data_IF_934191014712
#
_entry.id   IF_934191014712
#
_cell.length_a   1.000
_cell.length_b   1.000
_cell.length_c   1.000
_cell.angle_alpha   90.00
_cell.angle_beta   90.00
_cell.angle_gamma   90.00
#
_symmetry.space_group_name_H-M   'P 1'
#
loop_
_entity.id
_entity.type
_entity.pdbx_description
1 polymer ?
#
# COMPACT_ATOMS: atom_id res chain seq x y z
N UNK A 1 -40.74 46.61 -41.90
CA UNK A 1 -39.82 45.87 -42.88
C UNK A 1 -39.43 44.34 -41.62
N UNK A 2 -40.18 43.72 -41.64
CA UNK A 2 -40.00 42.38 -40.48
C UNK A 2 -38.75 41.84 -41.53
N UNK A 3 -38.08 41.28 -40.89
CA UNK A 3 -36.97 39.89 -41.19
C UNK A 3 -36.84 39.01 -39.86
N UNK A 4 -37.37 37.72 -40.04
CA UNK A 4 -37.25 37.26 -38.70
C UNK A 4 -35.57 35.97 -38.70
N UNK A 5 -35.18 36.08 -37.77
CA UNK A 5 -34.01 35.07 -37.70
C UNK A 5 -34.28 33.66 -37.29
N UNK A 6 -33.98 32.70 -38.55
CA UNK A 6 -34.64 31.26 -37.49
C UNK A 6 -33.90 30.27 -36.83
N UNK A 7 -34.15 29.65 -35.92
CA UNK A 7 -33.33 28.73 -34.81
C UNK A 7 -32.25 28.00 -35.34
N UNK A 8 -30.85 28.66 -34.32
CA UNK A 8 -30.35 27.46 -34.18
C UNK A 8 -30.19 26.84 -32.81
N UNK A 9 -30.03 25.44 -32.96
CA UNK A 9 -30.32 24.05 -32.04
C UNK A 9 -29.12 24.22 -30.58
N UNK A 10 -30.06 23.82 -29.59
CA UNK A 10 -28.98 23.59 -28.43
C UNK A 10 -28.68 22.46 -28.83
N UNK A 11 -26.78 23.08 -28.04
CA UNK A 11 -25.70 21.95 -28.46
C UNK A 11 -25.92 20.77 -27.59
N UNK A 12 -25.73 19.96 -27.79
CA UNK A 12 -26.01 18.18 -27.56
C UNK A 12 -25.15 17.67 -26.97
N UNK A 13 -23.77 18.75 -26.53
CA UNK A 13 -22.09 18.28 -26.01
C UNK A 13 -21.75 18.74 -24.41
N UNK A 14 -22.95 19.00 -23.96
CA UNK A 14 -22.31 19.07 -22.42
C UNK A 14 -22.15 17.32 -21.81
N UNK A 15 -20.83 17.19 -21.87
CA UNK A 15 -20.56 15.87 -21.21
C UNK A 15 -21.33 16.38 -20.05
N UNK A 16 -22.10 15.22 -18.95
CA UNK A 16 -22.05 16.08 -18.03
C UNK A 16 -20.54 15.61 -17.03
N UNK A 17 -19.99 17.15 -16.83
CA UNK A 17 -19.04 17.13 -15.78
C UNK A 17 -18.90 15.82 -14.50
N UNK A 18 -18.73 14.70 -15.05
CA UNK A 18 -18.81 14.20 -13.74
C UNK A 18 -18.11 14.39 -12.83
N UNK A 19 -18.84 15.24 -11.59
CA UNK A 19 -18.35 15.31 -10.28
C UNK A 19 -18.04 14.90 -9.73
N UNK A 20 -16.13 14.77 -9.59
CA UNK A 20 -15.46 13.89 -9.10
C UNK A 20 -15.65 14.61 -7.49
N UNK A 21 -16.32 13.45 -6.89
CA UNK A 21 -16.97 13.35 -5.77
C UNK A 21 -15.48 13.08 -4.88
N UNK A 22 -14.95 14.30 -4.48
CA UNK A 22 -13.74 14.65 -3.96
C UNK A 22 -14.01 13.93 -2.19
N UNK A 23 -14.37 12.44 -2.30
CA UNK A 23 -14.82 11.90 -1.35
C UNK A 23 -13.60 11.78 -0.06
N UNK A 24 -13.95 13.24 0.62
CA UNK A 24 -13.42 13.56 1.47
C UNK A 24 -13.58 12.38 2.93
N UNK A 25 -12.61 12.05 3.32
CA UNK A 25 -12.44 11.34 4.91
C UNK A 25 -12.60 11.83 5.64
N UNK A 26 -13.48 11.57 6.60
CA UNK A 26 -13.39 12.49 8.09
C UNK A 26 -12.07 11.86 9.02
N UNK A 27 -11.82 13.25 9.66
CA UNK A 27 -10.73 13.57 10.08
C UNK A 27 -11.18 13.57 11.51
N UNK A 28 -10.92 12.04 12.49
CA UNK A 28 -10.80 11.81 14.19
C UNK A 28 -10.15 13.10 14.76
N UNK A 29 -10.52 13.91 15.77
CA UNK A 29 -9.81 14.74 16.66
C UNK A 29 -8.69 14.30 16.76
N UNK A 30 -8.26 13.11 17.81
CA UNK A 30 -7.36 12.62 18.18
C UNK A 30 -6.16 12.32 17.03
N UNK A 31 -6.81 12.31 15.56
CA UNK A 31 -5.44 11.80 14.73
C UNK A 31 -4.96 13.85 13.90
N UNK A 32 -6.20 14.27 14.25
CA UNK A 32 -6.17 15.85 13.19
C UNK A 32 -4.75 16.18 13.19
N UNK A 33 -4.34 15.95 14.18
CA UNK A 33 -2.69 16.94 14.63
C UNK A 33 -1.48 16.27 13.23
N UNK A 34 -1.77 14.76 13.73
CA UNK A 34 -1.00 13.95 13.38
C UNK A 34 0.41 14.00 14.17
N UNK A 35 1.35 13.43 13.49
CA UNK A 35 2.85 13.08 14.39
C UNK A 35 3.87 13.32 12.75
N UNK A 36 5.16 14.05 13.26
CA UNK A 36 6.66 14.06 12.64
C UNK A 36 7.00 12.73 13.25
N UNK A 37 7.75 12.29 11.83
CA UNK A 37 8.40 11.00 11.58
C UNK A 37 9.45 11.47 10.96
N UNK A 38 10.84 11.16 11.49
CA UNK A 38 12.06 11.05 11.17
C UNK A 38 12.77 9.68 10.20
N UNK A 39 11.85 9.02 10.03
CA UNK A 39 12.16 7.60 9.47
C UNK A 39 10.82 6.61 9.67
N UNK A 40 11.00 5.54 9.10
CA UNK A 40 10.36 4.05 9.24
C UNK A 40 10.92 3.09 8.90
N UNK A 41 10.44 2.25 9.46
CA UNK A 41 10.79 1.33 9.42
C UNK A 41 10.29 -0.15 9.04
N UNK A 42 10.18 -0.91 7.80
CA UNK A 42 8.98 -1.71 7.36
C UNK A 42 9.25 -3.29 7.56
N UNK A 43 8.42 -3.73 7.90
CA UNK A 43 8.22 -5.54 8.19
C UNK A 43 6.69 -6.13 7.42
N UNK A 44 7.49 -6.93 6.64
CA UNK A 44 6.69 -8.30 5.88
C UNK A 44 5.89 -9.02 6.71
N UNK A 45 4.95 -8.78 7.57
CA UNK A 45 4.13 -10.04 8.38
C UNK A 45 3.56 -11.42 7.35
N UNK A 46 2.72 -11.97 7.84
CA UNK A 46 2.20 -12.97 7.88
C UNK A 46 1.03 -12.72 6.39
N UNK A 47 0.12 -11.56 6.91
CA UNK A 47 -1.04 -11.34 5.92
C UNK A 47 -1.00 -9.60 5.35
N UNK A 48 0.22 -8.93 6.19
CA UNK A 48 0.47 -7.64 6.37
C UNK A 48 1.39 -7.04 6.63
N UNK A 49 1.58 -5.83 5.52
CA UNK A 49 3.00 -5.08 5.96
C UNK A 49 2.66 -4.00 7.32
N UNK A 50 3.72 -3.99 7.96
CA UNK A 50 3.57 -3.27 8.96
C UNK A 50 4.78 -1.78 9.37
N UNK A 51 4.41 -0.70 8.54
CA UNK A 51 5.02 0.39 8.78
C UNK A 51 5.17 1.31 10.36
N UNK A 52 6.15 0.94 11.17
CA UNK A 52 6.58 1.94 12.19
C UNK A 52 7.56 2.98 11.62
N UNK A 53 6.58 4.44 12.03
CA UNK A 53 7.09 5.40 11.41
C UNK A 53 8.14 5.58 13.60
N UNK A 54 9.46 6.26 12.67
CA UNK A 54 9.56 6.48 13.88
C UNK A 54 10.72 8.10 14.48
N UNK A 55 10.91 8.60 15.53
CA UNK A 55 11.19 9.70 15.97
C UNK A 55 12.60 9.27 16.86
N UNK A 56 13.63 9.89 16.08
CA UNK A 56 15.55 9.45 16.48
C UNK A 56 16.00 11.22 16.82
N UNK A 57 15.24 11.84 17.42
CA UNK A 57 15.90 13.19 17.25
C UNK A 57 16.61 13.61 18.62
N UNK A 58 16.25 12.09 19.76
CA UNK A 58 16.95 12.04 20.60
C UNK A 58 16.64 10.01 21.26
N UNK A 59 17.56 9.86 22.06
CA UNK A 59 17.17 8.77 22.64
C UNK A 59 16.29 8.52 23.95
N UNK A 60 15.70 7.42 24.03
CA UNK A 60 15.62 6.40 23.16
C UNK A 60 14.32 6.27 21.86
N UNK A 61 14.73 6.19 21.17
CA UNK A 61 13.93 6.69 19.51
C UNK A 61 12.90 6.22 19.74
N UNK A 62 11.91 6.53 19.45
CA UNK A 62 10.77 6.09 19.44
C UNK A 62 9.84 5.78 18.71
N UNK A 63 8.70 4.89 18.40
CA UNK A 63 7.77 4.72 17.62
C UNK A 63 6.56 5.64 17.95
N UNK A 64 6.12 6.80 16.86
CA UNK A 64 5.51 7.76 17.47
C UNK A 64 4.32 6.88 16.10
N UNK A 65 4.14 6.19 15.55
CA UNK A 65 3.06 6.14 14.25
C UNK A 65 3.34 4.47 14.12
N UNK A 66 2.29 3.63 14.43
CA UNK A 66 2.25 2.15 13.50
C UNK A 66 1.06 2.16 12.33
N UNK A 67 1.63 1.91 11.38
CA UNK A 67 0.08 1.65 10.73
C UNK A 67 0.29 0.32 10.14
N UNK A 68 -0.58 -0.71 9.80
CA UNK A 68 -0.87 -2.47 9.43
C UNK A 68 -1.46 -1.60 7.98
N UNK A 69 -0.94 -2.23 6.92
CA UNK A 69 -1.29 -1.95 5.68
C UNK A 69 -1.71 -3.92 5.02
N UNK A 70 -2.94 -4.04 4.28
CA UNK A 70 -2.60 -5.41 3.71
C UNK A 70 -1.77 -5.25 2.36
N UNK A 71 -1.59 -6.50 2.18
CA UNK A 71 -0.54 -6.49 1.09
C UNK A 71 -0.77 -6.62 -0.10
N UNK A 72 -2.39 -6.94 -0.10
CA UNK A 72 -2.53 -6.53 -1.46
C UNK A 72 -3.10 -4.58 -1.78
N UNK A 73 -2.90 -4.33 -0.99
CA UNK A 73 -3.02 -2.07 -1.03
C UNK A 73 -1.56 -1.83 -1.07
N UNK A 74 -0.22 -2.23 -0.97
CA UNK A 74 1.14 -1.65 -0.65
C UNK A 74 1.03 -1.50 -2.25
N UNK A 75 0.95 -1.55 -3.34
CA UNK A 75 1.20 -1.72 -4.92
C UNK A 75 0.99 -0.23 -4.76
N UNK A 76 -0.42 -0.12 -4.53
CA UNK A 76 -1.25 1.55 -4.88
C UNK A 76 -0.25 2.23 -3.78
N UNK A 77 0.61 2.12 -2.74
CA UNK A 77 0.37 2.93 -1.80
C UNK A 77 1.59 3.69 -2.36
N UNK A 78 2.89 2.37 -3.37
CA UNK A 78 3.81 2.45 -3.95
C UNK A 78 3.55 3.60 -5.08
N UNK A 79 2.87 3.29 -5.82
CA UNK A 79 2.26 4.20 -7.12
C UNK A 79 2.13 5.20 -6.81
N UNK A 80 0.99 5.95 -5.41
CA UNK A 80 0.86 6.96 -5.10
C UNK A 80 2.00 7.95 -4.23
N UNK A 81 2.87 7.10 -3.93
CA UNK A 81 3.85 8.12 -3.14
C UNK A 81 5.11 8.53 -4.43
N UNK A 82 5.69 7.41 -4.89
CA UNK A 82 6.16 7.94 -6.43
C UNK A 82 5.42 8.91 -7.28
N UNK A 83 3.78 8.61 -7.69
CA UNK A 83 3.72 9.83 -8.50
C UNK A 83 3.54 11.18 -7.66
N UNK A 84 3.33 11.41 -6.29
CA UNK A 84 3.35 12.38 -5.88
C UNK A 84 4.86 13.09 -5.63
N UNK A 85 5.78 12.50 -5.59
CA UNK A 85 7.22 12.61 -5.38
C UNK A 85 7.67 13.16 -7.12
N UNK A 86 7.04 12.85 -8.05
CA UNK A 86 6.96 13.06 -9.26
C UNK A 86 7.02 14.23 -9.06
N UNK A 87 5.17 14.85 -9.00
CA UNK A 87 4.93 16.23 -9.19
C UNK A 87 5.57 17.30 -8.33
N UNK A 88 6.17 16.72 -6.90
CA UNK A 88 7.01 17.35 -6.12
C UNK A 88 7.92 17.89 -6.42
N UNK A 89 8.89 17.02 -7.75
CA UNK A 89 10.29 16.89 -8.29
C UNK A 89 9.92 18.03 -9.32
N UNK A 90 8.59 17.96 -9.75
CA UNK A 90 8.33 18.91 -11.29
C UNK A 90 8.17 20.35 -10.54
N UNK A 91 7.52 20.57 -9.42
CA UNK A 91 7.15 21.75 -8.36
C UNK A 91 8.26 22.46 -8.12
N UNK A 92 9.29 21.61 -7.22
CA UNK A 92 10.28 22.04 -6.37
C UNK A 92 11.46 21.99 -6.87
N UNK A 93 12.12 21.16 -8.00
CA UNK A 93 13.01 20.25 -8.11
C UNK A 93 13.32 19.18 -6.72
N UNK A 94 14.41 18.36 -7.47
CA UNK A 94 14.38 16.61 -6.79
C UNK A 94 14.87 17.33 -4.87
N UNK A 95 14.18 16.44 -4.37
CA UNK A 95 14.54 16.21 -2.78
C UNK A 95 16.33 16.25 -2.21
N UNK A 96 16.45 17.15 -1.41
CA UNK A 96 18.08 16.94 -1.12
C UNK A 96 18.44 15.36 -0.51
N UNK A 97 19.41 15.53 -1.15
CA UNK A 97 19.89 13.95 -0.69
C UNK A 97 20.23 14.19 1.06
N UNK A 98 20.33 12.83 1.51
CA UNK A 98 19.99 12.56 2.93
C UNK A 98 21.73 12.14 2.90
N UNK A 99 22.43 12.14 3.54
CA UNK A 99 23.83 11.95 4.05
C UNK A 99 23.68 10.48 3.87
N UNK A 100 24.77 9.83 3.20
CA UNK A 100 24.95 7.75 3.36
C UNK A 100 25.99 7.80 4.58
N UNK A 101 25.13 7.48 5.39
CA UNK A 101 25.71 6.63 6.77
C UNK A 101 26.51 5.67 6.26
N UNK A 102 27.95 5.69 6.84
CA UNK A 102 28.58 4.31 6.60
C UNK A 102 27.49 3.12 7.21
N UNK A 103 27.46 2.16 6.74
CA UNK A 103 26.83 1.10 7.25
C UNK A 103 27.67 0.31 8.61
N UNK A 104 26.85 0.34 9.51
CA UNK A 104 27.47 -0.01 11.16
C UNK A 104 28.25 -1.33 10.18
N UNK A 105 29.46 -1.63 10.96
CA UNK A 105 30.57 -2.58 10.85
C UNK A 105 30.46 -4.08 10.82
N UNK A 106 28.71 -4.27 11.66
CA UNK A 106 27.62 -5.36 11.71
C UNK A 106 26.53 -5.17 11.19
N UNK A 107 26.19 -5.45 10.15
CA UNK A 107 24.66 -5.60 9.85
C UNK A 107 23.76 -5.32 11.37
N UNK A 108 22.75 -4.97 11.81
CA UNK A 108 22.01 -4.93 12.69
C UNK A 108 20.53 -6.20 12.29
N UNK A 109 20.49 -6.82 13.19
CA UNK A 109 18.97 -7.41 13.04
C UNK A 109 17.90 -6.61 12.80
N UNK A 110 16.61 -6.85 12.25
CA UNK A 110 15.44 -5.97 12.66
C UNK A 110 14.96 -6.47 14.11
N UNK A 111 15.49 -7.28 15.02
CA UNK A 111 14.72 -7.59 16.10
C UNK A 111 15.96 -6.54 17.39
N UNK A 112 16.82 -6.24 16.25
CA UNK A 112 18.45 -5.49 17.60
C UNK A 112 17.59 -3.96 17.52
N UNK A 113 17.26 -3.51 16.44
CA UNK A 113 16.53 -1.91 16.01
C UNK A 113 15.42 -1.72 16.85
N UNK A 114 14.77 -3.09 17.25
CA UNK A 114 13.20 -3.20 17.71
C UNK A 114 13.95 -2.68 19.57
N UNK A 115 14.48 -3.55 19.93
CA UNK A 115 14.86 -3.80 21.72
C UNK A 115 15.81 -2.44 21.85
N UNK A 116 16.24 -1.13 21.05
CA UNK A 116 16.44 -0.11 21.19
C UNK A 116 15.80 0.94 20.97
N UNK A 117 14.25 0.52 20.50
CA UNK A 117 13.07 1.23 20.36
C UNK A 117 12.52 1.72 21.61
N UNK A 118 11.50 2.62 22.00
CA UNK A 118 10.28 2.47 22.99
C UNK A 118 9.44 2.83 22.03
N UNK A 119 8.63 1.77 22.00
CA UNK A 119 7.23 1.49 21.70
C UNK A 119 6.04 1.86 22.82
N UNK A 120 5.26 2.88 22.81
CA UNK A 120 4.95 3.45 23.04
C UNK A 120 3.05 2.83 23.05
N UNK A 121 1.86 2.50 24.39
CA UNK A 121 1.16 1.39 24.09
C UNK A 121 0.08 2.00 23.34
N UNK A 122 -0.29 3.35 23.06
CA UNK A 122 -0.84 3.67 21.95
C UNK A 122 -0.36 3.67 20.90
N UNK A 123 0.50 3.03 20.38
CA UNK A 123 0.91 2.40 19.27
C UNK A 123 0.82 1.09 19.01
N UNK A 124 0.50 0.34 20.37
CA UNK A 124 0.99 -1.43 20.41
C UNK A 124 0.16 -1.48 19.04
N UNK A 125 -0.92 -1.45 18.89
CA UNK A 125 -1.89 -2.05 18.21
C UNK A 125 -1.99 -1.44 16.36
N UNK A 126 -1.02 -0.49 16.61
CA UNK A 126 -1.42 0.03 15.14
C UNK A 126 -2.52 0.42 14.54
N UNK A 127 -2.36 1.48 13.61
CA UNK A 127 -3.70 2.10 12.65
C UNK A 127 -3.79 0.67 11.13
N UNK A 128 -4.59 0.35 11.37
CA UNK A 128 -5.07 -0.29 10.05
C UNK A 128 -5.80 1.12 8.57
N UNK A 129 -4.68 0.36 7.19
CA UNK A 129 -4.82 1.27 6.60
C UNK A 129 -4.66 0.67 5.23
N UNK A 130 -6.00 1.02 4.21
CA UNK A 130 -6.35 0.27 3.03
C UNK A 130 -6.31 1.54 1.81
N UNK A 131 -6.17 2.21 2.16
CA UNK A 131 -6.03 4.05 1.30
C UNK A 131 -4.65 4.74 2.13
N UNK A 132 -4.42 6.01 1.05
CA UNK A 132 -3.40 6.69 1.66
C UNK A 132 -3.71 7.63 0.59
N UNK A 133 -4.07 8.97 1.23
CA UNK A 133 -4.30 9.86 0.77
C UNK A 133 -2.94 10.90 0.65
N UNK A 134 -1.61 11.70 -0.04
CA UNK A 134 -1.06 12.58 0.17
C UNK A 134 -1.00 13.92 -0.37
N UNK A 135 -0.41 14.53 0.63
CA UNK A 135 0.00 16.30 0.42
C UNK A 135 1.05 16.28 0.71
N UNK A 136 1.83 17.73 -0.18
CA UNK A 136 3.38 18.01 0.00
C UNK A 136 3.26 19.25 -0.17
N UNK A 137 4.23 20.04 0.55
CA UNK A 137 4.80 21.72 0.88
C UNK A 137 6.32 21.60 0.58
N UNK A 138 7.01 22.36 0.19
CA UNK A 138 8.06 22.55 -0.39
C UNK A 138 8.96 21.53 0.45
N UNK A 139 8.42 21.56 1.81
CA UNK A 139 9.60 21.24 2.85
C UNK A 139 9.02 19.48 3.17
N UNK A 140 7.76 19.46 3.30
CA UNK A 140 7.38 18.02 4.06
C UNK A 140 5.86 17.74 2.87
N UNK A 141 5.67 16.15 3.48
CA UNK A 141 4.86 15.05 2.89
C UNK A 141 3.79 15.24 4.29
N UNK A 142 2.61 15.32 3.87
CA UNK A 142 1.27 14.97 4.60
C UNK A 142 1.01 13.36 4.26
N UNK A 143 0.96 12.12 5.11
CA UNK A 143 0.68 11.09 4.69
C UNK A 143 -0.49 10.93 5.35
N UNK A 144 -2.07 10.72 4.82
CA UNK A 144 -3.46 10.54 5.77
C UNK A 144 -3.62 9.81 5.16
N UNK A 145 -3.30 8.24 6.01
CA UNK A 145 -3.77 6.96 6.37
C UNK A 145 -5.14 6.62 6.20
N UNK A 146 -5.73 5.81 5.52
CA UNK A 146 -7.09 5.69 5.09
C UNK A 146 -7.81 4.20 5.50
N UNK A 147 -8.70 4.55 7.00
CA UNK A 147 -9.44 3.49 6.73
C UNK A 147 -10.83 3.93 5.97
N UNK A 148 -10.46 3.26 4.74
CA UNK A 148 -12.06 2.80 4.05
C UNK A 148 -12.88 2.05 4.14
N UNK A 149 -13.47 2.15 5.46
CA UNK A 149 -14.90 1.25 6.06
C UNK A 149 -16.23 1.97 5.74
N UNK A 150 -17.27 0.93 5.50
CA UNK A 150 -18.64 1.22 5.31
C UNK A 150 -19.02 2.01 6.77
N UNK A 151 -19.58 3.27 7.39
CA UNK A 151 -20.11 3.71 5.72
C UNK A 151 -19.61 5.03 5.14
N UNK A 152 -18.30 5.80 5.70
CA UNK A 152 -17.61 5.90 5.39
C UNK A 152 -15.95 6.41 6.22
N UNK A 153 -15.02 6.44 4.98
CA UNK A 153 -13.86 6.62 5.35
C UNK A 153 -13.13 7.24 6.18
N UNK A 154 -12.25 7.17 7.02
CA UNK A 154 -11.45 7.62 8.03
C UNK A 154 -10.15 8.03 8.08
N UNK A 155 -9.16 8.82 8.65
CA UNK A 155 -8.02 9.22 8.66
C UNK A 155 -8.08 8.39 9.85
N UNK A 156 -6.77 6.89 9.42
CA UNK A 156 -6.65 5.98 11.05
C UNK A 156 -5.49 6.89 11.54
N UNK A 157 -4.50 7.51 10.75
CA UNK A 157 -3.32 7.81 10.81
C UNK A 157 -2.97 8.86 10.13
N UNK A 158 -2.35 10.02 10.54
CA UNK A 158 -1.64 11.22 9.61
C UNK A 158 0.21 11.53 10.17
N UNK A 159 0.62 10.82 9.31
CA UNK A 159 2.08 11.32 9.47
C UNK A 159 2.12 12.28 8.38
N UNK A 160 3.73 13.35 9.30
CA UNK A 160 4.51 14.08 8.12
C UNK A 160 5.68 13.88 8.57
N UNK A 161 6.51 13.86 7.36
CA UNK A 161 8.04 13.39 6.81
C UNK A 161 8.78 14.77 5.97
N UNK A 162 9.58 14.86 6.13
CA UNK A 162 10.66 15.65 5.15
C UNK A 162 10.45 14.87 4.04
N UNK A 163 10.84 16.09 2.75
CA UNK A 163 10.73 15.19 1.24
C UNK A 163 11.85 14.41 1.28
N UNK A 164 12.69 14.54 1.85
CA UNK A 164 14.20 13.69 1.95
C UNK A 164 13.71 12.29 2.52
N UNK A 165 13.07 12.25 3.32
CA UNK A 165 12.64 11.09 4.13
C UNK A 165 11.73 10.13 3.73
N UNK A 166 10.84 10.75 2.56
CA UNK A 166 9.70 10.06 1.50
C UNK A 166 10.22 8.84 0.69
N UNK A 167 11.73 10.16 0.27
CA UNK A 167 12.43 9.03 -0.73
C UNK A 167 13.12 7.77 0.00
N UNK A 168 13.48 7.69 1.19
CA UNK A 168 14.20 6.74 1.67
C UNK A 168 12.96 5.69 2.44
N UNK A 169 11.21 6.04 2.38
CA UNK A 169 10.00 5.31 2.44
C UNK A 169 9.84 4.57 1.26
N UNK A 170 9.90 5.45 0.07
CA UNK A 170 9.17 4.57 -1.26
C UNK A 170 10.41 3.45 -1.14
N UNK A 171 11.65 3.85 -1.56
CA UNK A 171 12.52 3.11 -1.56
C UNK A 171 12.46 1.84 -0.90
N UNK A 172 12.03 1.84 0.21
CA UNK A 172 12.13 1.08 1.07
C UNK A 172 10.70 -0.14 1.48
N UNK A 173 9.77 0.72 0.75
CA UNK A 173 8.44 0.10 -0.12
C UNK A 173 8.87 -0.60 -0.89
N UNK A 174 9.15 -0.06 -2.28
CA UNK A 174 9.35 -0.79 -3.07
C UNK A 174 10.21 -2.36 -2.95
N UNK A 175 11.48 -2.26 -1.87
CA UNK A 175 12.49 -3.36 -2.15
C UNK A 175 11.85 -4.22 -0.84
N UNK A 176 10.83 -3.96 0.24
CA UNK A 176 9.96 -4.47 0.97
C UNK A 176 9.22 -5.60 -0.16
N UNK A 177 8.02 -5.27 -0.59
CA UNK A 177 7.57 -5.39 -1.61
C UNK A 177 8.05 -6.34 -2.79
N UNK A 178 8.86 -6.16 -3.64
CA UNK A 178 9.57 -6.84 -4.12
C UNK A 178 10.09 -8.34 -3.73
N UNK A 179 10.59 -8.42 -2.51
CA UNK A 179 11.11 -9.31 -1.68
C UNK A 179 9.59 -10.15 -1.69
N UNK A 180 9.02 -9.68 -0.66
CA UNK A 180 7.28 -10.20 -0.53
C UNK A 180 6.93 -11.03 -1.85
N UNK A 181 7.21 -10.33 -2.93
CA UNK A 181 6.33 -11.19 -4.24
C UNK A 181 7.48 -12.52 -4.70
N UNK A 182 8.97 -11.91 -4.78
CA UNK A 182 9.56 -13.08 -4.68
C UNK A 182 9.14 -14.66 -3.60
N UNK A 183 9.18 -14.25 -2.18
CA UNK A 183 8.70 -15.05 -1.51
C UNK A 183 7.11 -16.10 -1.86
N UNK A 184 6.48 -15.07 -2.56
CA UNK A 184 5.01 -16.09 -2.76
C UNK A 184 5.20 -16.78 -3.92
N UNK A 185 6.03 -16.15 -4.62
CA UNK A 185 6.60 -17.32 -5.63
C UNK A 185 7.04 -18.23 -5.72
N UNK A 186 7.70 -18.33 -4.74
CA UNK A 186 8.52 -19.44 -4.56
C UNK A 186 7.60 -20.78 -3.67
N UNK A 187 6.70 -20.10 -3.03
CA UNK A 187 5.66 -20.67 -2.48
C UNK A 187 4.35 -21.27 -3.04
N UNK A 188 4.62 -20.96 -4.25
CA UNK A 188 3.01 -20.93 -5.57
C UNK A 188 3.97 -22.25 -6.24
N UNK A 189 5.63 -22.42 -6.44
CA UNK A 189 5.85 -23.07 -7.13
C UNK A 189 6.30 -24.92 -6.43
N UNK A 190 5.98 -24.58 -5.12
CA UNK A 190 6.43 -25.69 -3.96
C UNK A 190 4.94 -26.43 -3.82
N UNK A 191 4.09 -26.29 -3.82
CA UNK A 191 2.51 -26.39 -3.97
C UNK A 191 2.57 -27.60 -5.07
N UNK A 192 2.29 -29.19 -4.33
CA UNK A 192 2.69 -30.12 -5.60
C UNK A 192 1.23 -29.97 -6.27
N UNK A 193 0.39 -30.18 -7.52
CA UNK A 193 -0.28 -30.43 -8.20
C UNK A 193 -1.04 -31.37 -7.65
N UNK A 194 -2.56 -31.56 -7.29
CA UNK A 194 -3.07 -31.95 -6.88
C UNK A 194 -3.10 -33.93 -7.78
N UNK A 195 -3.47 -34.76 -7.31
CA UNK A 195 -3.02 -36.08 -7.97
C UNK A 195 -3.93 -36.10 -9.06
N UNK A 196 -3.71 -35.58 -10.35
CA UNK A 196 -5.00 -36.28 -11.72
C UNK A 196 -5.21 -37.49 -11.39
N UNK A 197 -6.57 -37.83 -11.23
CA UNK A 197 -7.48 -39.17 -11.00
C UNK A 197 -7.01 -39.49 -12.44
N UNK A 198 -5.73 -40.86 -12.67
CA UNK A 198 -6.06 -41.33 -13.73
C UNK A 198 -7.30 -42.27 -13.91
N UNK A 199 -8.09 -42.02 -15.05
CA UNK A 199 -9.42 -42.23 -15.07
C UNK A 199 -9.14 -43.65 -14.95
N UNK A 200 -9.63 -44.55 -14.26
CA UNK A 200 -9.69 -46.06 -14.50
C UNK A 200 -10.12 -46.94 -15.69
N UNK A 201 -9.75 -46.80 -16.29
CA UNK A 201 -9.57 -47.82 -17.85
C UNK A 201 -10.10 -48.87 -17.33
N UNK A 202 -11.08 -49.02 -16.76
CA UNK A 202 -11.62 -50.61 -16.54
C UNK A 202 -12.16 -51.16 -17.43
N UNK A 203 -11.38 -52.41 -18.19
CA UNK A 203 -11.49 -52.78 -19.34
C UNK A 203 -12.80 -53.88 -18.70
N UNK A 204 -14.15 -54.29 -19.90
CA UNK A 204 -15.13 -54.90 -19.59
C UNK A 204 -14.90 -56.20 -19.56
N UNK A 205 -15.60 -57.44 -18.69
CA UNK A 205 -14.60 -58.61 -18.83
C UNK A 205 -15.53 -58.88 -19.90
N UNK A 206 -15.02 -60.34 -20.52
CA UNK A 206 -15.40 -61.06 -21.65
C UNK A 206 -16.36 -61.66 -21.18
N UNK A 207 -17.50 -61.68 -22.31
CA UNK A 207 -19.17 -62.28 -22.18
C UNK A 207 -18.60 -63.56 -23.48
N UNK A 208 -18.92 -64.17 -23.45
CA UNK A 208 -19.14 -65.79 -23.72
C UNK A 208 -20.01 -66.09 -24.39
N UNK A 209 -19.93 -66.38 -25.59
CA UNK A 209 -21.72 -66.84 -26.33
C UNK A 209 -21.85 -68.27 -25.77
N UNK A 210 -22.82 -68.36 -25.68
CA UNK A 210 -23.59 -70.09 -25.45
C UNK A 210 -23.64 -70.55 -27.18
N UNK A 211 -23.95 -72.15 -27.04
CA UNK A 211 -23.76 -72.55 -28.68
C UNK A 211 -25.28 -72.32 -28.91
N UNK A 212 -25.56 -73.23 -30.49
CA UNK A 212 -26.53 -73.17 -30.94
C UNK A 212 -27.22 -74.36 -30.79
N UNK A 213 -28.31 -74.88 -30.64
CA UNK A 213 -28.69 -75.67 -30.35
C UNK A 213 -30.30 -75.96 -30.89
N UNK A 214 -30.78 -76.28 -32.32
CA UNK A 214 -31.83 -76.40 -33.06
C UNK A 214 -33.06 -76.04 -33.61
#
# INVERSE_FOLDING_TARGET
MSESNPGGNPDPHQEPSAARQHVSARVPEGVGQGVFSTGAILITGGAEFIIDFIQNLGPPATVVGRVIVPHGVMHQFIAALQKNLDMYTERFGAPPALPKVDPPPRPQTVQEIYDELKLPDENLAGAYANGLMIGHSASEFKLDFLSNLFPHSAVSSRVFMSAPQVVRLLESMKQNYQQFQQRIQQQQQQQPKPPTDDEDKSDPPSGGKPPLET
#
